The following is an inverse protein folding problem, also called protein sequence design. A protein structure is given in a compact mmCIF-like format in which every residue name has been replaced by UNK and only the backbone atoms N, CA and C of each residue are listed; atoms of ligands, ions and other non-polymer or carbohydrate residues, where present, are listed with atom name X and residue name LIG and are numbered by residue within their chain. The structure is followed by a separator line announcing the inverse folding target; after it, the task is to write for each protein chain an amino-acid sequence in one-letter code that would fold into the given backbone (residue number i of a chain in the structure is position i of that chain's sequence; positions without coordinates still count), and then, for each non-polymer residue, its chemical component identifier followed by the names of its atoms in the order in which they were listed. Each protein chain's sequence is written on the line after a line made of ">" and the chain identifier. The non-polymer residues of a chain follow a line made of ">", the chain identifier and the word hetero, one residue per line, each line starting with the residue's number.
data_IF_151102635716
#
_entry.id   IF_151102635716
#
_cell.length_a   1.000
_cell.length_b   1.000
_cell.length_c   1.000
_cell.angle_alpha   90.00
_cell.angle_beta   90.00
_cell.angle_gamma   90.00
#
_symmetry.space_group_name_H-M   'P 1'
#
loop_
_entity.id
_entity.type
_entity.pdbx_description
1 polymer ?
#
# COMPACT_ATOMS: atom_id res chain seq x y z
N UNK A 1 -15.62 -9.06 -22.58
CA UNK A 1 -15.23 -7.84 -22.73
C UNK A 1 -15.31 -6.76 -21.89
N UNK A 2 -14.57 -6.73 -20.71
CA UNK A 2 -15.10 -5.40 -19.29
C UNK A 2 -15.09 -4.11 -20.10
N UNK A 3 -16.03 -3.56 -19.76
CA UNK A 3 -16.34 -2.09 -20.39
C UNK A 3 -15.24 -1.66 -19.94
N UNK A 4 -14.61 -0.63 -20.24
CA UNK A 4 -13.82 0.45 -20.63
C UNK A 4 -14.06 2.14 -19.61
N UNK A 5 -13.25 2.04 -18.73
CA UNK A 5 -14.02 3.29 -17.54
C UNK A 5 -13.93 4.59 -17.92
N UNK A 6 -14.44 5.48 -17.84
CA UNK A 6 -13.86 7.02 -18.20
C UNK A 6 -13.24 7.08 -16.94
N UNK A 7 -11.52 8.27 -16.95
CA UNK A 7 -10.89 8.29 -16.15
C UNK A 7 -11.45 9.15 -15.17
N UNK A 8 -12.68 9.96 -15.26
CA UNK A 8 -13.18 10.96 -14.40
C UNK A 8 -14.03 9.79 -13.47
N UNK A 9 -14.68 8.91 -14.03
CA UNK A 9 -15.57 8.21 -13.27
C UNK A 9 -14.60 7.02 -12.26
N UNK A 10 -13.34 6.67 -12.60
CA UNK A 10 -13.03 5.68 -11.83
C UNK A 10 -11.54 5.66 -12.61
N UNK A 11 -10.64 5.42 -11.46
CA UNK A 11 -8.88 5.48 -11.52
C UNK A 11 -8.83 3.23 -12.46
N UNK A 12 -9.20 2.88 -12.55
CA UNK A 12 -9.39 1.65 -13.21
C UNK A 12 -9.95 1.93 -14.73
N UNK A 13 -8.81 1.41 -15.28
CA UNK A 13 -9.24 1.44 -16.82
C UNK A 13 -10.61 0.21 -17.18
N UNK A 14 -10.80 -0.54 -16.37
CA UNK A 14 -11.25 -1.84 -16.85
C UNK A 14 -12.35 -2.36 -15.50
N UNK A 15 -13.84 -2.35 -15.83
CA UNK A 15 -14.76 -3.17 -14.78
C UNK A 15 -13.77 -3.98 -14.12
N UNK A 16 -12.95 -5.30 -14.65
CA UNK A 16 -12.40 -6.17 -13.92
C UNK A 16 -11.12 -5.63 -13.19
N UNK A 17 -10.73 -4.95 -13.79
CA UNK A 17 -9.29 -4.38 -12.68
C UNK A 17 -9.97 -3.93 -11.67
N UNK A 18 -11.25 -2.76 -11.52
CA UNK A 18 -11.72 -2.28 -10.62
C UNK A 18 -12.10 -3.68 -9.35
N UNK A 19 -12.95 -4.66 -10.27
CA UNK A 19 -13.09 -5.19 -9.15
C UNK A 19 -12.49 -6.38 -8.86
N UNK A 20 -11.08 -6.85 -8.89
CA UNK A 20 -10.32 -7.09 -7.98
C UNK A 20 -9.58 -6.71 -7.74
N UNK A 21 -9.31 -5.45 -7.65
CA UNK A 21 -8.65 -4.52 -7.04
C UNK A 21 -10.07 -4.17 -5.60
N UNK A 22 -10.65 -4.25 -5.56
CA UNK A 22 -12.12 -4.25 -4.21
C UNK A 22 -11.78 -5.54 -3.46
N UNK A 23 -12.14 -6.63 -4.60
CA UNK A 23 -11.77 -7.60 -3.14
C UNK A 23 -10.49 -8.22 -2.81
N UNK A 24 -9.11 -7.60 -3.40
CA UNK A 24 -7.82 -7.73 -2.71
C UNK A 24 -8.52 -6.23 -1.61
N UNK A 25 -8.53 -5.80 -1.30
CA UNK A 25 -8.84 -4.41 -0.45
C UNK A 25 -9.84 -4.49 0.52
N UNK A 26 -10.77 -5.27 0.23
CA UNK A 26 -11.96 -5.83 1.34
C UNK A 26 -10.93 -6.81 1.84
N UNK A 27 -10.35 -7.79 1.30
CA UNK A 27 -10.29 -8.96 2.10
C UNK A 27 -8.63 -8.40 2.80
N UNK A 28 -7.80 -7.12 2.33
CA UNK A 28 -7.15 -6.80 3.26
C UNK A 28 -7.59 -5.97 4.23
N UNK A 29 -8.48 -5.13 4.45
CA UNK A 29 -9.42 -4.40 5.26
C UNK A 29 -10.15 -5.16 6.65
N UNK A 30 -10.78 -6.64 5.98
CA UNK A 30 -10.90 -7.77 7.28
C UNK A 30 -9.65 -8.00 8.16
N UNK A 31 -8.64 -8.20 7.09
CA UNK A 31 -7.74 -8.85 7.46
C UNK A 31 -6.43 -7.87 9.03
N UNK A 32 -6.52 -6.42 8.59
CA UNK A 32 -6.39 -5.91 9.57
C UNK A 32 -7.71 -5.57 10.73
N UNK A 33 -9.06 -5.05 10.52
CA UNK A 33 -10.19 -5.48 11.53
C UNK A 33 -9.80 -6.88 12.42
N UNK A 34 -9.16 -7.64 12.21
CA UNK A 34 -9.17 -9.19 12.62
C UNK A 34 -7.87 -9.02 13.69
N UNK A 35 -6.77 -8.14 13.03
CA UNK A 35 -5.62 -8.17 13.59
C UNK A 35 -6.22 -8.11 15.35
N UNK A 36 -5.10 -8.48 16.06
CA UNK A 36 -5.18 -8.68 17.43
C UNK A 36 -3.75 -7.49 17.63
N UNK A 37 -3.11 -7.07 17.24
CA UNK A 37 -2.16 -6.15 17.29
C UNK A 37 -2.37 -4.86 17.87
N UNK A 38 -1.32 -4.71 18.64
CA UNK A 38 -1.76 -2.92 19.08
C UNK A 38 -1.69 -1.60 18.27
N UNK A 39 -2.59 -0.81 18.78
CA UNK A 39 -2.61 0.05 17.64
C UNK A 39 -1.58 1.02 17.74
N UNK A 40 -0.48 1.45 16.87
CA UNK A 40 0.50 2.41 17.40
C UNK A 40 0.12 3.89 16.89
N UNK A 41 0.34 4.67 18.25
CA UNK A 41 0.47 5.74 17.79
C UNK A 41 0.52 6.70 16.68
N UNK A 42 0.24 7.62 16.22
CA UNK A 42 0.88 8.71 15.27
C UNK A 42 2.53 8.90 14.67
N UNK A 43 2.87 9.54 15.91
CA UNK A 43 4.32 9.58 16.60
C UNK A 43 5.55 8.36 15.82
N UNK A 44 5.00 7.37 16.68
CA UNK A 44 5.97 6.35 16.66
C UNK A 44 5.33 5.35 15.55
N UNK A 45 4.32 5.34 14.32
CA UNK A 45 4.69 5.19 13.32
C UNK A 45 5.08 6.01 12.59
N UNK A 46 4.91 7.11 12.46
CA UNK A 46 5.70 7.94 11.93
C UNK A 46 7.72 7.82 12.20
N UNK A 47 8.07 7.28 13.21
CA UNK A 47 9.35 7.22 13.44
C UNK A 47 9.76 5.37 12.83
N UNK A 48 8.90 4.68 12.85
CA UNK A 48 9.08 3.61 11.89
C UNK A 48 9.44 3.91 10.21
N UNK A 49 8.31 4.46 9.88
CA UNK A 49 8.81 4.54 8.92
C UNK A 49 10.02 5.63 8.40
N UNK A 50 10.43 6.71 9.22
CA UNK A 50 11.13 7.35 8.95
C UNK A 50 12.68 6.35 9.13
N UNK A 51 13.05 5.49 9.95
CA UNK A 51 14.08 4.38 10.35
C UNK A 51 14.03 3.46 9.02
N UNK A 52 13.06 3.04 8.43
CA UNK A 52 12.78 2.11 6.93
C UNK A 52 12.94 2.76 5.72
N UNK A 53 13.16 4.11 6.08
CA UNK A 53 13.30 5.07 4.77
C UNK A 53 15.05 4.87 4.79
N UNK A 54 15.46 5.45 6.39
CA UNK A 54 17.27 5.75 6.87
C UNK A 54 17.96 4.19 6.26
N UNK A 55 17.46 3.57 6.44
CA UNK A 55 18.30 1.66 6.31
C UNK A 55 18.25 1.72 4.90
N UNK A 56 16.67 1.77 3.88
CA UNK A 56 16.85 1.99 2.51
C UNK A 56 17.85 2.88 1.63
N UNK A 57 18.08 4.22 2.11
CA UNK A 57 18.90 4.95 1.88
C UNK A 57 20.54 5.12 2.48
N UNK A 58 20.79 4.06 3.67
CA UNK A 58 22.30 3.76 3.41
C UNK A 58 22.40 2.36 2.51
N UNK A 59 21.27 1.22 2.15
CA UNK A 59 21.91 0.20 2.03
C UNK A 59 21.81 0.45 0.06
N UNK A 60 20.82 1.69 -0.62
CA UNK A 60 21.49 2.23 -1.77
C UNK A 60 22.52 3.27 -2.26
N UNK A 61 23.26 3.96 -1.03
CA UNK A 61 24.71 4.16 -0.62
C UNK A 61 25.95 3.90 -1.03
N UNK A 62 25.48 2.35 -0.28
CA UNK A 62 26.42 1.46 -0.36
C UNK A 62 26.60 0.50 -1.26
N UNK A 63 25.56 0.27 -2.24
CA UNK A 63 25.34 -0.27 -3.02
C UNK A 63 25.95 0.63 -4.26
N UNK A 64 25.59 1.86 -4.13
CA UNK A 64 26.56 2.59 -5.25
C UNK A 64 27.87 2.73 -5.08
N UNK A 65 28.77 2.62 -3.89
CA UNK A 65 30.00 2.78 -3.53
C UNK A 65 30.53 1.33 -4.06
N UNK A 66 30.18 0.10 -4.88
CA UNK A 66 30.77 -0.83 -4.84
C UNK A 66 30.39 -0.64 -6.56
#
# INVERSE_FOLDING_TARGET
>A
MSAVLSPIVSEFDTEEQEASYDQWFRAKVEEAMRSEEPRLPHDAAMAKVQAMLEERRKARASRSVV
#
